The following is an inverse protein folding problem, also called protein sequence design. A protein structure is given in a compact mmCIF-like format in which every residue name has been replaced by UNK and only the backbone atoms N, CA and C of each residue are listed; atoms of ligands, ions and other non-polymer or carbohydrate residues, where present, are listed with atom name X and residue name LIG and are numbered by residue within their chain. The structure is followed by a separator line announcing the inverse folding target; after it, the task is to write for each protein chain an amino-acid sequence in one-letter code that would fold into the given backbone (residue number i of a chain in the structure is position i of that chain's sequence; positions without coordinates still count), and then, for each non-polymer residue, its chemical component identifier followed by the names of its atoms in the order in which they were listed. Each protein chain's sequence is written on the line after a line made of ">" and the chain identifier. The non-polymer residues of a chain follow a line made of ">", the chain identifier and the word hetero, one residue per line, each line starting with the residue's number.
data_IF_093214015690
#
_entry.id   IF_093214015690
#
_cell.length_a   1.000
_cell.length_b   1.000
_cell.length_c   1.000
_cell.angle_alpha   90.00
_cell.angle_beta   90.00
_cell.angle_gamma   90.00
#
_symmetry.space_group_name_H-M   'P 1'
#
loop_
_entity.id
_entity.type
_entity.pdbx_description
1 polymer ?
#
# COMPACT_ATOMS: atom_id res chain seq x y z
N UNK A 1 -10.73 -3.67 19.79
CA UNK A 1 -11.87 -4.34 20.09
C UNK A 1 -11.99 -5.58 19.35
N UNK A 2 -12.25 -5.64 18.04
CA UNK A 2 -12.45 -6.86 16.74
C UNK A 2 -11.40 -7.98 17.10
N UNK A 3 -10.07 -7.30 17.73
CA UNK A 3 -9.64 -8.56 17.92
C UNK A 3 -9.80 -9.44 19.23
N UNK A 4 -9.94 -8.53 20.50
CA UNK A 4 -9.78 -9.04 21.92
C UNK A 4 -11.34 -9.82 21.08
N UNK A 5 -12.47 -9.87 20.68
CA UNK A 5 -13.47 -10.42 20.34
C UNK A 5 -13.50 -11.57 19.84
N UNK A 6 -12.17 -11.88 18.35
CA UNK A 6 -11.60 -12.74 17.77
C UNK A 6 -11.23 -13.96 18.74
N UNK A 7 -10.57 -13.69 19.82
CA UNK A 7 -9.96 -14.04 20.59
C UNK A 7 -10.75 -14.51 21.61
N UNK A 8 -11.86 -13.53 22.21
CA UNK A 8 -12.58 -14.48 23.32
C UNK A 8 -13.58 -15.98 22.36
N UNK A 9 -13.60 -15.38 21.28
CA UNK A 9 -14.85 -16.33 20.35
C UNK A 9 -13.57 -17.48 20.13
N UNK A 10 -12.89 -17.34 19.74
CA UNK A 10 -11.44 -19.35 19.90
C UNK A 10 -11.87 -19.74 21.23
N UNK A 11 -11.80 -18.85 22.09
CA UNK A 11 -12.04 -19.91 23.56
C UNK A 11 -12.98 -20.19 23.94
N UNK A 12 -13.88 -19.53 23.46
CA UNK A 12 -15.36 -19.97 23.66
C UNK A 12 -15.55 -20.79 22.51
N UNK A 13 -15.39 -21.09 21.28
CA UNK A 13 -15.32 -22.12 20.44
C UNK A 13 -14.69 -23.62 20.97
N UNK A 14 -13.25 -23.38 21.77
CA UNK A 14 -12.27 -24.23 21.86
C UNK A 14 -12.89 -25.25 23.39
N UNK A 15 -14.29 -24.34 24.14
CA UNK A 15 -14.53 -25.09 25.26
C UNK A 15 -16.12 -25.19 24.76
N UNK A 16 -16.73 -24.92 23.64
CA UNK A 16 -17.66 -25.72 22.80
C UNK A 16 -17.29 -27.05 22.55
N UNK A 17 -16.28 -27.22 22.09
CA UNK A 17 -15.38 -28.28 21.24
C UNK A 17 -15.33 -29.39 22.32
N UNK A 18 -14.49 -29.14 23.71
CA UNK A 18 -14.57 -30.05 24.82
C UNK A 18 -15.80 -30.67 25.80
N UNK A 19 -16.54 -29.41 25.62
CA UNK A 19 -18.03 -29.74 25.95
C UNK A 19 -18.83 -30.98 25.48
N UNK A 20 -19.15 -30.75 23.88
CA UNK A 20 -19.91 -31.76 22.90
C UNK A 20 -19.01 -32.66 23.13
N UNK A 21 -17.58 -32.69 22.86
CA UNK A 21 -16.78 -34.46 23.20
C UNK A 21 -16.92 -34.88 24.27
N UNK A 22 -16.86 -33.80 25.76
CA UNK A 22 -17.41 -34.96 26.89
C UNK A 22 -19.26 -35.30 26.74
N UNK A 23 -19.83 -34.35 26.04
CA UNK A 23 -21.47 -35.00 26.04
C UNK A 23 -21.43 -36.39 24.64
N UNK A 24 -20.91 -36.04 23.77
CA UNK A 24 -20.56 -37.19 22.93
C UNK A 24 -19.88 -38.63 23.64
N UNK A 25 -19.14 -38.37 24.88
CA UNK A 25 -18.90 -39.62 25.00
C UNK A 25 -19.64 -40.30 26.19
N UNK A 26 -20.37 -39.45 27.17
CA UNK A 26 -20.78 -39.55 28.18
C UNK A 26 -22.28 -40.16 28.16
N UNK A 27 -22.58 -39.49 27.08
CA UNK A 27 -24.49 -39.22 27.47
C UNK A 27 -25.20 -40.11 27.16
N UNK A 28 -24.79 -41.65 26.93
CA UNK A 28 -25.07 -42.85 27.57
C UNK A 28 -24.92 -43.38 29.35
N UNK A 29 -23.78 -42.97 29.55
CA UNK A 29 -23.64 -43.20 30.84
C UNK A 29 -23.98 -43.08 31.96
N UNK A 30 -24.99 -44.03 32.58
CA UNK A 30 -26.32 -43.64 33.46
C UNK A 30 -25.11 -43.27 34.78
N UNK A 31 -23.94 -43.54 35.49
CA UNK A 31 -23.24 -42.76 36.29
C UNK A 31 -22.66 -41.39 35.85
N UNK A 32 -22.78 -41.23 34.77
CA UNK A 32 -22.06 -39.66 34.50
C UNK A 32 -23.49 -38.81 33.79
N UNK A 33 -24.28 -39.23 33.85
CA UNK A 33 -25.65 -38.56 32.95
C UNK A 33 -26.34 -37.58 33.55
N UNK A 34 -25.82 -37.43 35.00
CA UNK A 34 -26.39 -35.88 35.62
C UNK A 34 -25.32 -35.06 35.11
N UNK A 35 -23.93 -35.54 34.90
CA UNK A 35 -22.63 -34.66 34.46
C UNK A 35 -23.00 -34.48 33.05
N UNK A 36 -23.11 -34.85 32.33
CA UNK A 36 -23.58 -34.76 30.60
C UNK A 36 -24.47 -33.95 30.40
N UNK A 37 -25.35 -33.92 31.54
CA UNK A 37 -26.89 -33.06 31.63
C UNK A 37 -26.52 -31.39 32.19
N UNK A 38 -25.36 -31.62 32.70
CA UNK A 38 -24.75 -30.28 33.51
C UNK A 38 -24.00 -29.60 32.14
N UNK A 39 -23.58 -30.39 31.61
CA UNK A 39 -22.56 -30.28 30.81
C UNK A 39 -23.57 -29.29 29.18
N UNK A 40 -23.87 -29.91 29.19
CA UNK A 40 -25.11 -29.98 28.11
C UNK A 40 -25.74 -28.07 28.55
N UNK A 41 -26.12 -28.05 29.79
CA UNK A 41 -26.80 -26.83 30.20
C UNK A 41 -25.55 -25.73 29.92
N UNK A 42 -24.62 -25.78 30.39
CA UNK A 42 -23.55 -25.55 29.89
C UNK A 42 -22.93 -25.01 28.57
N UNK A 43 -22.92 -25.43 27.69
CA UNK A 43 -23.01 -25.53 26.15
C UNK A 43 -24.11 -24.49 25.89
N UNK A 44 -25.76 -25.19 26.35
CA UNK A 44 -26.68 -23.80 25.73
C UNK A 44 -25.91 -22.29 25.97
N UNK A 45 -25.77 -21.86 27.25
CA UNK A 45 -25.35 -20.55 27.82
C UNK A 45 -23.95 -20.02 26.92
N UNK A 46 -22.95 -20.95 26.29
CA UNK A 46 -22.32 -20.03 25.37
C UNK A 46 -22.69 -20.00 24.31
N UNK A 47 -22.48 -18.01 24.17
CA UNK A 47 -22.77 -17.38 23.12
C UNK A 47 -21.37 -16.59 22.60
N UNK A 48 -21.66 -17.44 20.75
CA UNK A 48 -20.48 -16.44 20.57
C UNK A 48 -20.86 -15.14 20.09
N UNK A 49 -19.54 -14.42 20.13
CA UNK A 49 -20.02 -12.64 19.89
C UNK A 49 -20.12 -12.63 18.43
N UNK A 50 -21.22 -12.17 17.70
CA UNK A 50 -21.17 -11.83 16.48
C UNK A 50 -20.31 -10.52 15.68
N UNK A 51 -19.26 -11.13 15.46
CA UNK A 51 -18.09 -10.04 14.65
C UNK A 51 -18.80 -9.59 13.14
N UNK A 52 -19.78 -8.63 13.66
CA UNK A 52 -19.89 -7.98 12.10
C UNK A 52 -18.71 -8.31 10.97
N UNK A 53 -18.92 -8.81 9.91
CA UNK A 53 -17.59 -8.45 9.27
C UNK A 53 -17.74 -7.00 8.90
N UNK A 54 -16.57 -5.71 8.45
CA UNK A 54 -16.22 -5.20 8.68
C UNK A 54 -16.60 -4.60 7.42
N UNK A 55 -17.54 -3.43 7.22
CA UNK A 55 -18.13 -2.96 6.00
C UNK A 55 -16.76 -2.26 4.98
N UNK A 56 -15.45 -2.05 6.08
CA UNK A 56 -14.25 -1.54 5.60
C UNK A 56 -13.76 -2.06 4.25
N UNK A 57 -13.59 -1.05 3.51
CA UNK A 57 -12.54 -2.35 1.74
C UNK A 57 -11.32 -1.63 1.98
N UNK A 58 -10.42 -2.19 2.28
CA UNK A 58 -9.05 -1.87 2.01
C UNK A 58 -8.05 -2.35 0.28
N UNK A 59 -7.79 -1.41 0.06
CA UNK A 59 -7.28 -1.39 -1.13
C UNK A 59 -5.90 -2.40 -1.09
N UNK A 60 -5.73 -3.49 -1.89
CA UNK A 60 -4.73 -4.35 -1.72
C UNK A 60 -3.38 -3.51 -2.42
N UNK A 61 -2.52 -3.00 -1.85
CA UNK A 61 -1.03 -2.47 -2.34
C UNK A 61 0.07 -2.99 -1.68
N UNK A 62 0.73 -4.13 -2.84
CA UNK A 62 1.84 -4.63 -2.95
C UNK A 62 2.93 -4.25 -4.11
N UNK A 63 3.75 -3.77 -3.83
CA UNK A 63 5.19 -3.46 -4.63
C UNK A 63 5.92 -4.21 -5.09
N UNK A 64 5.83 -4.78 -6.34
CA UNK A 64 6.72 -5.86 -6.62
C UNK A 64 7.51 -5.24 -7.67
N UNK A 65 8.90 -5.41 -7.09
CA UNK A 65 10.34 -4.78 -8.08
C UNK A 65 9.93 -6.57 -9.37
N UNK A 66 10.22 -5.42 -10.73
CA UNK A 66 10.63 -6.60 -11.31
C UNK A 66 11.83 -7.26 -11.75
N UNK A 67 12.86 -6.45 -10.94
CA UNK A 67 14.30 -6.46 -10.88
C UNK A 67 14.94 -6.07 -9.58
N UNK A 68 16.07 -7.57 -9.31
CA UNK A 68 16.55 -7.14 -8.23
C UNK A 68 17.69 -5.68 -8.39
N UNK A 69 17.82 -5.05 -7.24
CA UNK A 69 18.50 -3.69 -7.29
C UNK A 69 19.87 -4.37 -6.45
N UNK A 70 20.61 -3.88 -7.50
CA UNK A 70 22.10 -3.42 -6.58
C UNK A 70 22.50 -2.89 -5.68
N UNK A 71 23.93 -3.29 -4.64
CA UNK A 71 24.94 -2.32 -4.14
C UNK A 71 24.24 -0.91 -3.87
N UNK A 72 25.02 -0.27 -5.34
CA UNK A 72 24.70 0.99 -5.76
C UNK A 72 23.65 1.53 -5.98
N UNK A 73 22.77 2.25 -5.31
CA UNK A 73 21.16 2.88 -5.72
C UNK A 73 21.30 3.98 -6.63
N UNK A 74 21.55 4.79 -5.71
CA UNK A 74 21.96 6.78 -5.84
C UNK A 74 23.34 7.20 -5.10
N UNK A 75 24.16 7.87 -6.16
CA UNK A 75 25.26 9.15 -5.43
C UNK A 75 24.67 10.24 -6.01
N UNK A 76 24.64 11.17 -5.30
CA UNK A 76 24.17 12.88 -4.96
C UNK A 76 25.34 13.63 -4.72
N UNK A 77 26.35 14.21 -5.50
CA UNK A 77 27.16 15.11 -5.04
C UNK A 77 27.16 16.51 -5.37
N UNK A 78 27.14 17.51 -4.47
CA UNK A 78 27.30 18.86 -4.62
C UNK A 78 26.29 19.32 -5.00
N UNK A 79 25.21 18.59 -4.61
CA UNK A 79 23.76 19.13 -5.78
C UNK A 79 23.22 20.29 -5.12
N UNK A 80 22.77 21.06 -6.28
CA UNK A 80 22.35 22.95 -5.68
C UNK A 80 21.38 23.37 -6.57
N UNK A 81 20.19 23.85 -6.41
CA UNK A 81 19.25 24.41 -7.03
C UNK A 81 18.45 25.88 -6.57
N UNK A 82 18.31 26.90 -7.32
CA UNK A 82 18.01 28.16 -6.85
C UNK A 82 16.90 28.54 -7.72
N UNK A 83 15.96 28.84 -7.26
CA UNK A 83 14.19 29.10 -7.74
C UNK A 83 14.05 30.73 -7.59
N UNK A 84 13.76 31.24 -8.60
CA UNK A 84 13.19 32.56 -8.59
C UNK A 84 14.41 33.79 -7.48
N UNK A 85 15.65 33.62 -7.55
CA UNK A 85 16.81 33.96 -6.56
C UNK A 85 17.10 33.23 -5.15
N UNK A 86 16.17 32.67 -4.59
CA UNK A 86 16.54 31.63 -3.71
C UNK A 86 16.79 30.32 -3.53
N UNK A 87 17.80 30.06 -2.66
CA UNK A 87 18.35 29.04 -2.67
C UNK A 87 17.67 27.83 -2.17
N UNK A 88 16.61 27.09 -2.69
CA UNK A 88 16.00 25.63 -2.42
C UNK A 88 17.05 24.41 -1.81
N UNK A 89 17.98 24.06 -2.83
CA UNK A 89 18.90 23.08 -2.52
C UNK A 89 20.64 23.59 -2.11
N UNK A 90 21.20 23.46 -1.64
CA UNK A 90 22.24 24.05 -1.01
C UNK A 90 23.41 22.51 -0.93
N UNK A 91 24.04 22.00 -1.56
CA UNK A 91 25.61 21.71 -1.59
C UNK A 91 25.14 20.47 -0.84
N UNK A 92 23.58 19.45 -1.72
CA UNK A 92 23.59 18.32 -0.90
C UNK A 92 24.05 17.26 -1.49
N UNK A 93 25.12 16.37 -0.47
CA UNK A 93 25.49 15.20 -0.86
C UNK A 93 25.42 13.89 0.09
N UNK A 94 24.92 12.91 -0.29
CA UNK A 94 24.42 11.61 -0.03
C UNK A 94 24.82 10.74 -0.97
N UNK A 95 24.55 9.43 -0.49
CA UNK A 95 24.50 8.43 -1.30
C UNK A 95 23.32 7.22 -0.34
N UNK A 96 22.82 6.30 -1.70
CA UNK A 96 21.40 5.06 -1.10
C UNK A 96 22.50 4.07 -1.52
N UNK A 97 22.01 2.76 -0.40
CA UNK A 97 22.25 1.38 -0.70
C UNK A 97 21.01 0.69 -0.97
N UNK A 98 21.05 -0.54 -1.44
CA UNK A 98 19.91 -1.46 -1.81
C UNK A 98 19.14 -1.69 -0.85
N UNK A 99 19.10 -1.42 1.01
CA UNK A 99 18.51 -1.81 1.60
C UNK A 99 17.99 0.00 2.30
N UNK A 100 17.89 1.01 2.30
CA UNK A 100 17.68 2.07 2.40
C UNK A 100 16.60 2.24 2.31
N UNK A 101 15.87 3.05 3.55
CA UNK A 101 14.40 3.79 3.80
C UNK A 101 14.51 4.79 4.22
N UNK A 102 14.63 5.98 3.42
CA UNK A 102 15.11 7.50 3.82
C UNK A 102 13.61 8.09 3.39
N UNK A 103 13.50 9.38 5.34
CA UNK A 103 12.30 9.72 4.87
C UNK A 103 13.58 11.53 4.71
N UNK A 104 13.16 12.62 4.07
CA UNK A 104 13.73 13.77 3.88
C UNK A 104 12.52 14.84 4.94
N UNK A 105 12.75 15.30 5.70
CA UNK A 105 12.48 15.73 7.26
C UNK A 105 12.89 17.15 7.09
N UNK A 106 11.83 18.13 7.29
CA UNK A 106 12.15 19.34 6.85
C UNK A 106 11.23 20.75 6.61
N UNK A 107 10.92 21.48 6.77
CA UNK A 107 10.17 22.67 7.20
C UNK A 107 9.56 23.27 5.68
N UNK A 108 10.70 23.28 4.73
CA UNK A 108 10.48 23.61 3.18
C UNK A 108 9.96 21.95 2.43
N UNK A 109 8.63 22.18 2.53
CA UNK A 109 7.98 20.91 1.88
C UNK A 109 8.72 21.21 0.22
N UNK A 110 8.51 22.67 -0.28
CA UNK A 110 9.17 22.71 -1.67
C UNK A 110 10.58 22.40 -2.33
N UNK A 111 10.99 22.53 -1.12
CA UNK A 111 12.56 21.41 -1.56
C UNK A 111 12.61 20.20 -1.50
N UNK A 112 11.84 19.73 -0.99
CA UNK A 112 11.67 18.12 -1.30
C UNK A 112 10.96 17.80 -2.87
N UNK A 113 10.31 18.34 -2.66
CA UNK A 113 9.48 18.53 -4.10
C UNK A 113 10.76 18.81 -5.31
N UNK A 114 11.29 19.63 -5.71
CA UNK A 114 12.47 20.13 -6.14
C UNK A 114 13.47 18.91 -6.25
N UNK A 115 13.79 18.77 -4.88
CA UNK A 115 14.76 17.57 -5.06
C UNK A 115 14.37 16.02 -5.78
N UNK A 116 13.13 15.63 -5.58
CA UNK A 116 12.12 14.38 -6.01
C UNK A 116 12.17 14.83 -7.54
N UNK A 117 12.39 15.86 -8.08
CA UNK A 117 12.03 16.17 -9.32
C UNK A 117 13.89 16.08 -10.14
N UNK A 118 14.81 16.55 -9.98
CA UNK A 118 15.28 16.61 -10.19
C UNK A 118 15.97 15.19 -10.28
N UNK A 119 16.10 13.99 -9.38
CA UNK A 119 16.56 12.44 -9.42
C UNK A 119 15.18 12.03 -10.06
N UNK A 120 13.88 12.63 -10.80
CA UNK A 120 13.47 11.91 -11.77
C UNK A 120 13.88 12.35 -13.24
N UNK A 121 14.49 13.45 -13.10
CA UNK A 121 15.15 14.04 -14.66
C UNK A 121 14.15 15.08 -15.09
N UNK A 122 12.70 15.25 -14.37
CA UNK A 122 11.79 16.23 -14.40
C UNK A 122 12.65 17.79 -14.64
N UNK A 123 13.84 18.07 -13.57
CA UNK A 123 14.32 19.31 -13.58
C UNK A 123 15.62 19.23 -13.59
N UNK A 124 16.72 20.07 -14.20
CA UNK A 124 18.03 20.22 -13.68
C UNK A 124 18.66 20.70 -12.95
N UNK A 125 19.85 19.92 -11.97
CA UNK A 125 19.93 21.21 -10.84
C UNK A 125 21.24 22.37 -11.39
N UNK A 126 21.27 23.23 -10.71
CA UNK A 126 22.26 24.46 -11.11
C UNK A 126 23.58 24.14 -11.32
N UNK A 127 23.91 23.20 -10.04
CA UNK A 127 25.52 22.78 -9.85
C UNK A 127 25.42 21.38 -9.58
N UNK A 128 26.68 20.70 -8.93
CA UNK A 128 26.80 19.17 -8.73
C UNK A 128 26.18 18.06 -9.51
N UNK A 129 26.01 16.79 -9.08
CA UNK A 129 25.72 15.92 -10.11
C UNK A 129 24.87 14.42 -9.02
N UNK A 130 23.89 13.71 -9.90
CA UNK A 130 23.13 12.52 -9.02
C UNK A 130 23.40 11.56 -10.28
N UNK A 131 23.80 10.42 -9.74
CA UNK A 131 23.78 9.12 -10.47
C UNK A 131 23.13 7.83 -10.35
N UNK A 132 22.10 7.44 -10.72
CA UNK A 132 21.39 6.20 -10.34
C UNK A 132 22.01 5.11 -11.05
N UNK A 133 22.10 3.82 -10.18
CA UNK A 133 22.63 2.87 -10.29
C UNK A 133 22.25 2.11 -11.38
N UNK A 134 22.42 1.10 -12.45
CA UNK A 134 22.73 0.61 -13.86
C UNK A 134 21.43 -0.13 -13.31
N UNK A 135 20.77 -0.86 -12.39
CA UNK A 135 19.66 -1.98 -12.12
C UNK A 135 18.63 -1.31 -11.49
N UNK A 136 18.83 0.40 -10.70
CA UNK A 136 17.10 0.77 -10.41
C UNK A 136 16.72 1.15 -11.56
N UNK A 137 15.05 1.51 -11.44
CA UNK A 137 13.74 1.75 -11.84
C UNK A 137 12.86 2.46 -10.66
N UNK A 138 12.61 3.59 -11.24
CA UNK A 138 12.05 4.62 -10.33
C UNK A 138 10.80 4.52 -10.77
N UNK A 139 10.11 4.60 -9.66
CA UNK A 139 8.62 5.10 -9.75
C UNK A 139 8.17 6.31 -8.82
N UNK A 140 7.69 7.85 -9.10
CA UNK A 140 7.20 8.79 -8.62
C UNK A 140 6.01 9.13 -7.94
N UNK A 141 5.90 9.09 -6.96
CA UNK A 141 4.42 9.59 -6.66
C UNK A 141 4.37 10.99 -6.52
N UNK A 142 4.24 12.10 -7.39
CA UNK A 142 3.70 13.07 -7.38
C UNK A 142 2.64 13.74 -6.16
N UNK A 143 3.78 15.22 -5.42
CA UNK A 143 2.28 15.68 -4.86
C UNK A 143 1.47 16.71 -5.38
N UNK A 144 1.98 16.77 -6.59
CA UNK A 144 0.71 17.89 -7.57
C UNK A 144 0.87 16.99 -8.69
N UNK A 145 -0.22 16.23 -9.24
CA UNK A 145 -0.43 15.06 -10.03
C UNK A 145 -1.58 15.64 -11.18
N UNK A 146 -2.26 16.82 -10.47
CA UNK A 146 -3.28 17.44 -11.76
C UNK A 146 -2.96 16.84 -13.28
N UNK A 147 -2.08 17.35 -13.79
CA UNK A 147 -1.63 16.72 -15.20
C UNK A 147 -1.50 15.27 -15.47
N UNK A 148 -1.42 14.95 -14.97
CA UNK A 148 -1.22 13.13 -14.94
C UNK A 148 -2.79 12.73 -15.60
N UNK A 149 -3.63 13.45 -15.31
CA UNK A 149 -4.97 12.80 -15.30
C UNK A 149 -6.10 14.26 -16.42
N UNK A 150 -5.41 14.94 -17.13
CA UNK A 150 -5.51 15.82 -18.34
C UNK A 150 -5.74 15.00 -19.01
N UNK A 151 -6.19 14.03 -19.92
CA UNK A 151 -6.57 13.66 -20.62
C UNK A 151 -8.02 12.60 -20.99
N UNK A 152 -7.82 12.37 -22.15
CA UNK A 152 -9.74 11.49 -22.63
C UNK A 152 -9.19 10.54 -22.15
N UNK A 153 -8.25 9.43 -21.82
CA UNK A 153 -8.08 8.30 -21.90
C UNK A 153 -9.49 7.76 -20.63
N UNK A 154 -9.97 6.18 -21.01
CA UNK A 154 -10.50 5.89 -19.40
C UNK A 154 -9.72 4.74 -18.18
N UNK A 155 -9.84 4.69 -17.01
CA UNK A 155 -8.90 4.57 -16.29
C UNK A 155 -8.02 3.25 -16.52
N UNK A 156 -8.74 2.59 -17.74
CA UNK A 156 -7.89 0.70 -18.17
C UNK A 156 -7.16 1.28 -19.27
N UNK A 157 -7.45 2.07 -19.87
CA UNK A 157 -6.12 2.68 -20.95
C UNK A 157 -5.31 3.14 -20.26
N UNK A 158 -5.27 4.20 -19.57
CA UNK A 158 -4.53 5.01 -18.76
C UNK A 158 -3.68 4.04 -18.20
N UNK A 159 -4.10 3.49 -17.06
CA UNK A 159 -3.30 2.07 -16.74
C UNK A 159 -2.13 1.31 -17.84
N UNK A 160 -2.65 0.59 -18.66
CA UNK A 160 -2.40 -0.10 -19.85
C UNK A 160 -0.84 0.37 -20.56
N UNK A 161 -0.96 1.65 -20.68
CA UNK A 161 0.09 2.56 -21.10
C UNK A 161 1.14 2.43 -19.96
N UNK A 162 1.50 1.80 -18.88
CA UNK A 162 2.59 1.65 -17.84
C UNK A 162 2.70 0.32 -17.33
N UNK A 163 1.75 -0.27 -18.19
CA UNK A 163 2.23 -1.95 -18.18
C UNK A 163 2.76 -2.44 -19.00
N UNK A 164 3.92 -3.44 -18.28
CA UNK A 164 4.73 -4.16 -19.72
C UNK A 164 3.45 -5.18 -20.45
N UNK A 165 2.59 -5.82 -19.73
CA UNK A 165 1.55 -6.96 -19.93
C UNK A 165 0.36 -6.16 -20.92
N UNK A 166 -0.22 -5.97 -21.41
CA UNK A 166 -0.69 -5.17 -22.34
C UNK A 166 -2.43 -5.58 -21.92
N UNK A 167 -2.49 -7.30 -21.53
CA UNK A 167 -3.98 -7.46 -21.47
C UNK A 167 -5.02 -6.97 -20.58
N UNK A 168 -5.77 -6.65 -20.85
CA UNK A 168 -6.83 -5.56 -20.66
C UNK A 168 -7.60 -6.30 -19.22
N UNK A 169 -7.60 -7.84 -18.97
CA UNK A 169 -7.71 -8.46 -18.02
C UNK A 169 -6.79 -8.00 -17.09
N UNK A 170 -5.50 -7.95 -17.23
CA UNK A 170 -4.64 -8.22 -16.56
C UNK A 170 -4.40 -7.06 -15.52
N UNK A 171 -4.77 -5.66 -16.65
CA UNK A 171 -4.69 -4.56 -16.23
C UNK A 171 -5.80 -3.99 -14.78
N UNK A 172 -7.37 -4.59 -15.46
CA UNK A 172 -8.16 -4.75 -14.53
C UNK A 172 -8.31 -5.15 -13.04
N UNK A 173 -7.47 -6.56 -13.13
CA UNK A 173 -7.06 -6.93 -12.04
C UNK A 173 -6.10 -6.42 -10.80
N UNK A 174 -5.35 -4.94 -11.53
CA UNK A 174 -4.91 -4.27 -10.68
C UNK A 174 -6.14 -3.00 -10.20
N UNK A 175 -6.70 -3.09 -10.74
CA UNK A 175 -7.85 -1.64 -10.80
C UNK A 175 -8.67 -2.00 -9.65
N UNK A 176 -9.16 -3.86 -9.89
CA UNK A 176 -10.18 -4.65 -8.96
C UNK A 176 -9.80 -4.40 -7.68
N UNK A 177 -8.13 -4.96 -7.38
CA UNK A 177 -7.41 -4.60 -6.24
C UNK A 177 -7.36 -3.96 -5.36
N UNK A 178 -7.60 -2.46 -6.70
CA UNK A 178 -7.76 -0.73 -5.80
C UNK A 178 -8.84 -0.55 -5.55
N UNK A 179 -9.93 -1.46 -5.54
CA UNK A 179 -11.30 -0.84 -5.26
C UNK A 179 -12.09 -0.32 -6.33
N UNK A 180 -11.46 -0.67 -7.85
CA UNK A 180 -12.24 0.21 -8.85
C UNK A 180 -13.08 -0.83 -8.74
N UNK A 181 -14.52 -1.09 -9.17
CA UNK A 181 -15.25 -1.97 -9.48
C UNK A 181 -15.29 -1.97 -11.45
N UNK A 182 -15.95 -3.00 -11.84
CA UNK A 182 -15.88 -3.48 -13.09
C UNK A 182 -16.52 -2.11 -14.28
N UNK A 183 -17.20 -1.59 -13.81
CA UNK A 183 -17.65 -0.29 -14.25
C UNK A 183 -16.86 0.82 -13.86
N UNK A 184 -15.78 1.06 -13.17
CA UNK A 184 -15.09 2.05 -13.22
C UNK A 184 -14.12 2.09 -13.93
N UNK A 185 -13.61 0.92 -14.49
CA UNK A 185 -12.78 0.82 -15.53
C UNK A 185 -12.86 1.92 -16.79
N UNK A 186 -13.83 1.89 -17.26
CA UNK A 186 -14.39 3.15 -18.31
C UNK A 186 -14.85 4.51 -18.18
N UNK A 187 -14.51 4.59 -16.69
CA UNK A 187 -14.38 5.95 -16.22
C UNK A 187 -13.62 6.49 -17.25
N UNK A 188 -13.58 8.04 -17.40
CA UNK A 188 -12.58 9.29 -17.68
C UNK A 188 -11.64 9.40 -16.82
N UNK A 189 -10.06 9.63 -17.26
CA UNK A 189 -9.57 10.16 -15.32
C UNK A 189 -9.71 11.34 -15.35
N UNK A 190 -10.07 12.37 -16.41
CA UNK A 190 -10.16 13.46 -16.12
C UNK A 190 -11.26 13.97 -14.89
N UNK A 191 -12.17 13.02 -14.80
CA UNK A 191 -13.64 12.87 -13.82
C UNK A 191 -13.63 12.55 -12.90
N UNK A 192 -12.14 11.85 -12.50
CA UNK A 192 -11.92 10.90 -11.53
C UNK A 192 -11.73 12.13 -9.53
N UNK A 193 -12.18 11.44 -8.74
CA UNK A 193 -12.23 11.98 -7.49
C UNK A 193 -10.61 12.31 -7.19
N UNK A 194 -10.25 12.84 -6.57
CA UNK A 194 -8.87 13.20 -5.49
C UNK A 194 -8.23 11.79 -4.73
N UNK A 195 -8.92 10.98 -4.60
CA UNK A 195 -8.90 9.48 -3.45
C UNK A 195 -8.78 8.70 -4.72
N UNK A 196 -9.48 8.80 -5.76
CA UNK A 196 -9.59 7.81 -6.89
C UNK A 196 -7.85 7.84 -7.85
N UNK A 197 -7.51 9.51 -8.27
CA UNK A 197 -6.83 9.61 -8.52
C UNK A 197 -5.36 8.96 -7.74
N UNK A 198 -5.79 9.10 -6.66
CA UNK A 198 -4.09 8.44 -6.21
C UNK A 198 -4.45 7.13 -6.08
N UNK A 199 -5.52 6.55 -6.01
CA UNK A 199 -5.62 4.94 -5.85
C UNK A 199 -4.84 4.22 -7.55
N UNK A 200 -5.37 5.52 -8.76
CA UNK A 200 -4.64 5.21 -9.96
C UNK A 200 -3.17 5.47 -9.83
N UNK A 201 -2.64 6.37 -9.29
CA UNK A 201 -1.22 6.38 -9.44
C UNK A 201 -0.38 5.47 -8.31
N UNK A 202 -1.20 5.16 -7.21
CA UNK A 202 -0.09 3.83 -6.49
C UNK A 202 -0.51 2.72 -7.29
N UNK A 203 -1.44 2.23 -8.41
CA UNK A 203 -1.60 1.11 -9.40
C UNK A 203 -0.50 1.55 -10.23
N UNK A 204 -0.47 2.63 -11.05
CA UNK A 204 0.76 2.67 -11.67
C UNK A 204 2.01 2.41 -11.53
N UNK A 205 2.49 2.85 -9.97
CA UNK A 205 3.82 2.68 -9.33
C UNK A 205 3.53 0.77 -9.27
N UNK A 206 2.47 0.23 -8.69
CA UNK A 206 2.60 -1.44 -8.65
C UNK A 206 2.89 -2.02 -9.85
N UNK A 207 2.30 -1.80 -10.94
CA UNK A 207 2.26 -2.33 -12.48
C UNK A 207 3.47 -1.92 -13.07
N UNK A 208 4.34 -0.73 -12.78
CA UNK A 208 5.62 -0.48 -13.26
C UNK A 208 6.54 -1.39 -12.91
N UNK A 209 6.34 -2.33 -12.15
CA UNK A 209 7.40 -2.69 -11.30
C UNK A 209 9.09 -2.37 -10.49
N UNK A 210 8.47 -1.09 -10.37
CA UNK A 210 9.85 -0.35 -9.85
C UNK A 210 10.93 -0.84 -8.73
N UNK A 211 11.71 -0.51 -8.83
CA UNK A 211 13.23 -1.14 -7.14
C UNK A 211 13.16 0.08 -6.63
N UNK A 212 12.80 1.71 -6.72
CA UNK A 212 13.49 2.56 -6.21
C UNK A 212 11.63 3.34 -5.80
N UNK A 213 10.89 3.61 -5.11
CA UNK A 213 10.24 4.08 -4.99
C UNK A 213 10.28 5.64 -3.98
N UNK A 214 9.39 6.83 -5.16
CA UNK A 214 9.45 8.23 -4.78
C UNK A 214 8.62 8.59 -4.18
N UNK A 215 7.85 9.21 -3.01
CA UNK A 215 6.89 9.20 -2.19
C UNK A 215 7.15 10.86 -1.68
N UNK A 216 6.28 11.44 -2.61
CA UNK A 216 6.04 13.17 -2.21
C UNK A 216 4.75 13.17 -1.48
N UNK A 217 4.71 13.10 -0.17
CA UNK A 217 3.20 13.67 0.61
C UNK A 217 2.55 12.69 0.24
N UNK A 218 2.09 11.20 -0.13
CA UNK A 218 1.60 10.22 -0.48
C UNK A 218 0.40 10.05 0.21
N UNK A 219 0.32 10.68 0.93
CA UNK A 219 -0.84 10.11 2.27
C UNK A 219 -1.77 11.40 2.03
N UNK A 220 -2.28 12.77 1.42
CA UNK A 220 -2.82 13.39 0.34
C UNK A 220 -3.95 13.10 0.09
N UNK A 221 -5.00 13.16 0.07
CA UNK A 221 -6.28 12.91 -0.48
C UNK A 221 -6.64 11.38 -0.27
N UNK A 222 -5.75 10.37 0.73
CA UNK A 222 -6.05 9.23 1.08
C UNK A 222 -7.17 8.90 2.33
N UNK A 223 -7.86 8.18 1.99
CA UNK A 223 -8.66 7.54 3.39
C UNK A 223 -7.65 7.21 4.28
N UNK A 224 -8.63 6.40 5.73
CA UNK A 224 -7.51 6.14 6.22
C UNK A 224 -7.47 4.30 6.43
N UNK A 225 -8.34 3.57 6.05
CA UNK A 225 -8.41 2.51 5.08
C UNK A 225 -6.85 2.49 4.03
N UNK A 226 -6.66 3.70 3.22
CA UNK A 226 -5.81 3.72 1.79
C UNK A 226 -4.37 4.00 2.67
N UNK A 227 -4.13 4.77 3.46
CA UNK A 227 -3.47 4.83 4.31
C UNK A 227 -2.36 3.60 4.99
N UNK A 228 -3.77 3.08 5.46
CA UNK A 228 -2.91 1.77 6.35
C UNK A 228 -2.25 0.88 5.42
N UNK A 229 -2.92 0.67 4.24
CA UNK A 229 -2.85 -0.17 2.84
C UNK A 229 -1.28 0.05 2.11
N UNK A 230 -1.59 1.38 2.09
CA UNK A 230 0.23 1.85 1.82
C UNK A 230 0.67 1.75 2.72
N UNK A 231 0.84 1.66 3.88
CA UNK A 231 1.93 1.52 5.08
C UNK A 231 2.11 0.01 5.22
N UNK A 232 1.17 -0.65 5.12
CA UNK A 232 1.72 -1.80 4.99
C UNK A 232 2.37 -2.65 3.76
N UNK A 233 2.32 -1.65 2.48
CA UNK A 233 2.38 -2.20 1.17
C UNK A 233 4.14 -1.62 1.20
N UNK A 234 4.50 -0.39 1.62
CA UNK A 234 5.60 -0.07 2.29
C UNK A 234 6.70 -0.77 3.26
N UNK A 235 6.00 -1.53 4.33
CA UNK A 235 7.05 -1.96 5.10
C UNK A 235 7.33 -3.44 4.48
N UNK A 236 6.56 -3.97 3.72
CA UNK A 236 6.69 -5.23 2.88
C UNK A 236 8.16 -4.88 1.55
N UNK A 237 8.15 -3.97 0.96
CA UNK A 237 8.84 -3.52 -0.07
C UNK A 237 10.22 -3.60 0.03
N UNK A 238 10.71 -4.69 -0.96
CA UNK A 238 11.93 -4.57 -1.07
C UNK A 238 12.56 -4.28 -1.23
N UNK A 239 12.45 -3.17 -2.08
CA UNK A 239 12.99 -2.45 -2.93
C UNK A 239 13.39 -1.21 -1.80
N UNK A 240 14.40 0.10 -2.53
CA UNK A 240 14.72 1.06 -1.83
C UNK A 240 13.46 2.43 -1.89
N UNK A 241 13.58 3.04 -1.04
CA UNK A 241 12.20 3.99 -0.26
C UNK A 241 12.78 5.13 -0.16
#
# INVERSE_FOLDING_TARGET
>A
LIRQMKEANKKKEEKIKELQEFISRFSANASKSKQATSRKRALEKIQLDEIRPSSRKYPYIDFRPNREIGNEVLTVEGLSKTIDGEKILDNLTFTLGREDKVAFVGGNEFAKTILFKILIGEMEPDEGTYKWGVTTSQAYFPKDFGGEFDNDYNITEWLTQYSEEKDVTYVRGFLGRMLFSGEDGVKKVAVLSGGEKVRCLLSKMMISGANVLLLDEPTNHLDMESITALNNGLIKFPGVL
#
